data_IF_105576028170
#
_entry.id   IF_105576028170
#
_cell.length_a   1.000
_cell.length_b   1.000
_cell.length_c   1.000
_cell.angle_alpha   90.00
_cell.angle_beta   90.00
_cell.angle_gamma   90.00
#
_symmetry.space_group_name_H-M   'P 1'
#
loop_
_entity.id
_entity.type
_entity.pdbx_description
1 polymer ?
#
# COMPACT_ATOMS: atom_id res chain seq x y z
N UNK A 1 12.55 5.31 -41.49
CA UNK A 1 13.07 4.88 -40.22
C UNK A 1 11.34 5.49 -39.41
N UNK A 2 10.38 4.73 -39.33
CA UNK A 2 9.54 5.34 -38.33
C UNK A 2 9.81 4.76 -37.01
N UNK A 3 8.86 5.67 -36.33
CA UNK A 3 9.21 5.73 -34.99
C UNK A 3 8.18 4.57 -34.01
N UNK A 4 8.92 3.74 -33.81
CA UNK A 4 8.13 2.32 -32.89
C UNK A 4 7.22 2.79 -32.03
N UNK A 5 6.35 2.39 -31.70
CA UNK A 5 5.31 3.06 -30.60
C UNK A 5 5.73 2.27 -29.59
N UNK A 6 5.70 3.08 -28.32
CA UNK A 6 6.28 2.94 -26.89
C UNK A 6 5.88 1.69 -26.38
N UNK A 7 4.44 1.53 -26.51
CA UNK A 7 3.35 0.64 -25.72
C UNK A 7 3.55 -1.03 -26.62
N UNK A 8 4.69 -1.28 -27.31
CA UNK A 8 5.35 -2.78 -27.21
C UNK A 8 6.57 -3.13 -26.23
N UNK A 9 7.12 -2.52 -25.59
CA UNK A 9 8.09 -3.08 -25.10
C UNK A 9 7.45 -3.37 -22.82
N UNK A 10 6.41 -2.80 -22.95
CA UNK A 10 5.95 -3.07 -21.31
C UNK A 10 6.27 -1.98 -20.61
N UNK A 11 5.86 -1.66 -19.41
CA UNK A 11 6.45 -0.49 -18.76
C UNK A 11 7.65 -0.13 -18.38
N UNK A 12 8.29 1.42 -18.71
CA UNK A 12 8.95 2.03 -18.27
C UNK A 12 9.65 1.52 -16.98
N UNK A 13 11.34 1.98 -16.82
CA UNK A 13 11.49 2.05 -15.22
C UNK A 13 10.66 3.10 -14.45
N UNK A 14 10.43 4.17 -15.00
CA UNK A 14 10.21 5.44 -14.64
C UNK A 14 8.42 5.17 -14.14
N UNK A 15 7.83 4.08 -14.95
CA UNK A 15 6.59 3.72 -15.41
C UNK A 15 5.86 2.63 -13.57
N UNK A 16 7.33 1.81 -13.38
CA UNK A 16 7.15 0.98 -12.37
C UNK A 16 7.61 1.56 -10.84
N UNK A 17 8.30 2.94 -10.91
CA UNK A 17 9.28 3.52 -9.44
C UNK A 17 8.20 4.21 -9.05
N UNK A 18 6.74 4.22 -9.53
CA UNK A 18 5.53 4.73 -8.92
C UNK A 18 4.78 3.59 -7.64
N UNK A 19 4.81 2.29 -8.70
CA UNK A 19 4.25 0.80 -7.71
C UNK A 19 5.20 0.61 -6.75
N UNK A 20 6.68 0.76 -6.79
CA UNK A 20 7.73 0.67 -6.12
C UNK A 20 7.45 1.60 -4.25
N UNK A 21 6.96 2.72 -5.09
CA UNK A 21 6.36 3.91 -4.09
C UNK A 21 5.61 3.53 -3.14
N UNK A 22 4.44 2.68 -3.67
CA UNK A 22 3.02 2.84 -3.19
C UNK A 22 3.43 1.35 -2.14
N UNK A 23 3.88 0.40 -3.00
CA UNK A 23 3.86 -0.74 -1.65
C UNK A 23 4.54 -0.94 -0.20
N UNK A 24 4.94 -0.12 0.49
CA UNK A 24 4.98 0.18 1.54
C UNK A 24 3.58 0.35 2.21
N UNK A 25 2.65 1.56 1.51
CA UNK A 25 1.26 1.65 2.15
C UNK A 25 0.62 0.34 1.88
N UNK A 26 0.57 -0.36 1.15
CA UNK A 26 -0.29 -1.59 0.17
C UNK A 26 0.08 -2.74 1.39
N UNK A 27 1.28 -2.85 2.16
CA UNK A 27 1.62 -3.56 2.81
C UNK A 27 0.92 -3.24 4.30
N UNK A 28 0.94 -2.14 4.59
CA UNK A 28 0.74 -1.57 5.84
C UNK A 28 -1.44 -1.76 6.05
N UNK A 29 -1.90 -1.62 4.74
CA UNK A 29 -3.56 -1.61 4.38
C UNK A 29 -3.50 -3.68 4.43
N UNK A 30 -2.46 -4.22 3.71
CA UNK A 30 -2.37 -5.48 4.50
C UNK A 30 -2.44 -6.16 5.81
N UNK A 31 -1.36 -5.47 6.85
CA UNK A 31 -1.73 -5.17 7.94
C UNK A 31 -2.69 -5.43 8.69
N UNK A 32 -3.57 -4.31 8.44
CA UNK A 32 -4.83 -4.25 8.83
C UNK A 32 -5.51 -4.80 8.68
N UNK A 33 -6.02 -5.76 7.04
CA UNK A 33 -6.43 -6.50 6.82
C UNK A 33 -6.62 -8.28 7.73
N UNK A 34 -4.94 -8.13 7.91
CA UNK A 34 -4.94 -9.65 8.91
C UNK A 34 -4.96 -9.49 10.14
N UNK A 35 -4.97 -7.91 10.57
CA UNK A 35 -5.56 -8.31 12.48
C UNK A 35 -7.27 -8.37 12.34
N UNK A 36 -7.85 -7.68 11.18
CA UNK A 36 -9.28 -7.68 11.05
C UNK A 36 -9.72 -9.50 10.69
N UNK A 37 -8.93 -9.93 9.87
CA UNK A 37 -9.25 -11.11 9.56
C UNK A 37 -9.08 -12.05 10.63
N UNK A 38 -8.25 -12.00 11.56
CA UNK A 38 -8.00 -12.77 13.02
C UNK A 38 -8.95 -12.29 13.76
N UNK A 39 -9.41 -10.98 14.04
CA UNK A 39 -10.75 -10.64 14.88
C UNK A 39 -11.90 -11.21 14.83
N UNK A 40 -12.27 -11.52 13.23
CA UNK A 40 -13.02 -12.47 12.52
C UNK A 40 -13.31 -13.66 13.47
N UNK A 41 -12.08 -14.21 13.38
CA UNK A 41 -11.74 -15.73 13.40
C UNK A 41 -12.12 -15.68 15.22
N UNK A 42 -11.31 -14.72 15.63
CA UNK A 42 -11.39 -15.06 17.08
C UNK A 42 -13.02 -15.13 17.93
N UNK A 43 -13.53 -14.22 17.06
CA UNK A 43 -15.35 -14.09 17.45
C UNK A 43 -15.69 -15.85 17.68
N UNK A 44 -15.41 -16.76 16.69
CA UNK A 44 -15.79 -18.04 16.77
C UNK A 44 -15.48 -18.21 18.39
N UNK A 45 -13.67 -17.51 18.96
CA UNK A 45 -13.30 -18.55 19.76
C UNK A 45 -13.19 -17.76 21.21
N UNK A 46 -14.40 -17.12 21.36
CA UNK A 46 -14.40 -16.98 22.62
C UNK A 46 -14.56 -15.31 22.82
N UNK A 47 -13.88 -14.61 21.58
CA UNK A 47 -13.60 -13.28 21.08
C UNK A 47 -11.82 -12.51 21.04
N UNK A 48 -12.03 -11.60 20.38
CA UNK A 48 -10.70 -10.95 20.30
C UNK A 48 -10.62 -10.77 21.34
N UNK A 49 -9.25 -10.35 21.76
CA UNK A 49 -8.02 -10.88 23.03
C UNK A 49 -7.98 -8.78 23.22
N UNK A 50 -7.58 -8.59 24.31
CA UNK A 50 -7.38 -6.98 24.10
C UNK A 50 -5.50 -6.68 23.31
N UNK A 51 -4.84 -7.86 23.39
CA UNK A 51 -3.37 -7.82 22.28
C UNK A 51 -3.87 -7.89 20.81
N UNK A 52 -4.90 -8.48 20.17
CA UNK A 52 -5.70 -8.15 19.19
C UNK A 52 -6.14 -7.08 18.39
N UNK A 53 -6.76 -5.99 19.46
CA UNK A 53 -7.05 -4.87 19.57
C UNK A 53 -6.19 -4.07 19.23
N UNK A 54 -4.76 -4.29 20.18
CA UNK A 54 -3.41 -3.69 20.24
C UNK A 54 -2.85 -3.94 18.83
N UNK A 55 -2.79 -5.04 18.18
CA UNK A 55 -1.87 -5.24 16.72
C UNK A 55 -3.05 -4.47 16.09
N UNK A 56 -4.36 -4.71 15.78
CA UNK A 56 -5.09 -3.32 14.87
C UNK A 56 -5.05 -2.29 15.22
N UNK A 57 -5.21 -1.38 15.98
CA UNK A 57 -4.41 -0.19 16.19
C UNK A 57 -3.61 0.20 15.94
N UNK A 58 -2.44 -0.74 15.86
CA UNK A 58 -0.70 -0.88 15.83
C UNK A 58 -1.21 -0.43 14.11
N UNK A 59 -1.85 -1.43 13.07
CA UNK A 59 -1.77 -1.89 11.73
C UNK A 59 -2.25 -0.17 11.24
N UNK A 60 -3.23 0.20 11.85
CA UNK A 60 -4.04 1.96 11.26
C UNK A 60 -3.61 2.57 11.43
N UNK A 61 -2.80 3.05 12.80
CA UNK A 61 -1.60 3.99 12.70
C UNK A 61 -0.34 3.71 11.89
N UNK A 62 -0.30 2.61 11.18
CA UNK A 62 0.91 2.71 10.24
C UNK A 62 0.55 2.73 8.40
N UNK A 63 -0.70 2.49 8.46
CA UNK A 63 -1.25 2.97 7.78
C UNK A 63 -1.60 4.50 7.34
N UNK A 64 -1.91 5.07 8.46
CA UNK A 64 -2.14 6.64 8.53
C UNK A 64 -0.82 7.64 8.58
N UNK A 65 0.78 7.07 9.08
CA UNK A 65 1.78 7.10 8.68
C UNK A 65 2.65 7.01 7.53
N UNK A 66 2.34 5.63 6.87
CA UNK A 66 3.05 5.19 5.94
C UNK A 66 2.63 6.19 4.59
N UNK A 67 0.39 6.55 4.56
CA UNK A 67 0.18 7.70 3.66
C UNK A 67 0.69 8.73 3.80
N UNK A 68 0.90 9.11 4.88
CA UNK A 68 1.13 10.79 5.32
C UNK A 68 3.32 10.89 4.42
N UNK A 69 3.67 9.57 4.34
CA UNK A 69 5.11 9.63 3.65
C UNK A 69 4.87 9.90 2.27
N UNK A 70 3.98 8.82 1.64
CA UNK A 70 3.91 8.61 0.51
C UNK A 70 3.37 9.71 0.06
N UNK A 71 1.90 10.61 0.57
CA UNK A 71 1.59 11.86 0.62
C UNK A 71 2.77 13.13 0.37
N UNK A 72 3.68 13.29 1.07
CA UNK A 72 4.69 13.89 1.35
C UNK A 72 5.74 13.79 -0.21
N UNK A 73 5.67 13.22 -0.91
CA UNK A 73 6.84 12.84 -1.92
C UNK A 73 6.63 13.49 -3.11
N UNK A 74 7.54 14.26 -3.84
CA UNK A 74 7.08 14.66 -4.58
C UNK A 74 7.00 14.35 -5.96
N UNK A 75 5.50 15.05 -6.60
CA UNK A 75 5.17 14.40 -7.72
C UNK A 75 5.98 14.74 -8.57
N UNK A 76 6.58 14.19 -9.36
CA UNK A 76 7.43 14.66 -10.79
C UNK A 76 6.49 14.27 -12.23
N UNK A 77 5.28 15.15 -12.16
CA UNK A 77 4.19 15.46 -12.76
C UNK A 77 5.15 15.85 -14.14
N UNK A 78 4.74 14.65 -15.15
CA UNK A 78 5.38 14.69 -16.41
C UNK A 78 4.44 15.86 -17.69
N UNK A 79 4.98 17.31 -17.81
CA UNK A 79 4.32 17.97 -18.45
C UNK A 79 4.50 16.88 -20.12
N UNK A 80 3.49 16.89 -20.40
CA UNK A 80 2.86 16.23 -21.69
C UNK A 80 3.20 17.54 -22.52
N UNK A 81 4.38 17.28 -23.63
CA UNK A 81 4.62 18.18 -24.70
C UNK A 81 3.96 17.95 -26.13
#
# INVERSE_FOLDING_TARGET
MGKQPADMFGPRPVDLEGIEAEWPLIEAELSVLDAEIANIYAADHGGPSPLDWRRLRRAEARVTRVAAELAARPVVLKAVA
#
